data_IF_575342812725
#
_entry.id   IF_575342812725
#
_cell.length_a   1.000
_cell.length_b   1.000
_cell.length_c   1.000
_cell.angle_alpha   90.00
_cell.angle_beta   90.00
_cell.angle_gamma   90.00
#
_symmetry.space_group_name_H-M   'P 1'
#
loop_
_entity.id
_entity.type
_entity.pdbx_description
1 polymer ?
#
# COMPACT_ATOMS: atom_id res chain seq x y z
N UNK A 1 10.12 5.58 -29.35
CA UNK A 1 11.17 5.81 -28.22
C UNK A 1 12.36 5.70 -28.73
N UNK A 2 13.06 4.61 -29.64
CA UNK A 2 14.09 4.42 -30.16
C UNK A 2 14.35 6.16 -30.91
N UNK A 3 13.15 6.44 -31.99
CA UNK A 3 13.79 7.52 -32.59
C UNK A 3 13.79 8.91 -31.56
N UNK A 4 13.34 8.53 -30.45
CA UNK A 4 13.79 10.08 -29.94
C UNK A 4 15.41 9.88 -29.37
N UNK A 5 15.67 8.65 -28.94
CA UNK A 5 17.21 7.75 -28.31
C UNK A 5 17.98 8.33 -29.22
N UNK A 6 17.98 8.16 -30.66
CA UNK A 6 18.65 8.68 -32.10
C UNK A 6 18.65 10.10 -32.22
N UNK A 7 17.75 10.85 -31.47
CA UNK A 7 17.83 11.80 -32.17
C UNK A 7 18.73 12.77 -31.16
N UNK A 8 18.26 12.22 -29.64
CA UNK A 8 19.08 12.57 -28.74
C UNK A 8 20.70 12.61 -28.63
N UNK A 9 21.14 11.50 -28.80
CA UNK A 9 22.45 10.82 -29.31
C UNK A 9 23.45 11.62 -30.57
N UNK A 10 22.42 12.86 -31.14
CA UNK A 10 22.98 13.04 -32.13
C UNK A 10 23.00 14.88 -31.97
N UNK A 11 21.91 15.23 -30.97
CA UNK A 11 21.79 16.45 -30.98
C UNK A 11 22.88 17.73 -30.05
N UNK A 12 23.43 18.20 -31.19
CA UNK A 12 24.51 18.63 -30.95
C UNK A 12 24.42 19.91 -29.65
N UNK A 13 23.40 20.75 -29.29
CA UNK A 13 22.81 21.14 -28.10
C UNK A 13 23.49 20.43 -26.76
N UNK A 14 22.63 19.33 -26.64
CA UNK A 14 22.97 18.24 -26.12
C UNK A 14 24.60 17.61 -25.94
N UNK A 15 25.11 17.31 -26.90
CA UNK A 15 26.78 17.55 -27.14
C UNK A 15 27.52 18.28 -26.82
N UNK A 16 26.98 19.93 -26.51
CA UNK A 16 28.10 20.69 -25.65
C UNK A 16 27.86 20.88 -24.52
N UNK A 17 27.07 20.04 -23.59
CA UNK A 17 26.77 20.21 -22.38
C UNK A 17 28.10 19.63 -21.62
N UNK A 18 28.86 20.59 -20.94
CA UNK A 18 30.38 20.05 -20.17
C UNK A 18 29.94 19.75 -18.90
N UNK A 19 29.00 20.53 -18.46
CA UNK A 19 28.68 20.16 -16.94
C UNK A 19 27.64 19.08 -16.89
N UNK A 20 27.91 18.09 -15.85
CA UNK A 20 27.16 16.76 -15.62
C UNK A 20 25.66 16.97 -15.05
N UNK A 21 25.63 18.01 -14.57
CA UNK A 21 24.57 18.00 -13.63
C UNK A 21 23.65 18.47 -14.50
N UNK A 22 23.94 19.68 -15.34
CA UNK A 22 23.10 20.11 -16.42
C UNK A 22 22.86 19.37 -17.72
N UNK A 23 23.79 18.07 -18.05
CA UNK A 23 23.11 17.25 -18.70
C UNK A 23 22.67 16.02 -18.17
N UNK A 24 22.56 16.04 -17.08
CA UNK A 24 21.35 15.21 -16.10
C UNK A 24 19.55 15.74 -16.44
N UNK A 25 19.35 16.71 -15.93
CA UNK A 25 18.85 17.97 -16.41
C UNK A 25 17.73 18.12 -17.65
N UNK A 26 18.61 18.04 -18.62
CA UNK A 26 18.14 18.25 -19.81
C UNK A 26 17.95 16.91 -20.09
N UNK A 27 18.31 15.40 -20.23
CA UNK A 27 18.17 14.21 -20.37
C UNK A 27 16.85 13.94 -19.83
N UNK A 28 16.92 14.91 -18.22
CA UNK A 28 15.29 14.39 -17.43
C UNK A 28 13.60 14.57 -17.74
N UNK A 29 14.56 16.09 -18.17
CA UNK A 29 13.07 17.24 -19.10
C UNK A 29 12.72 16.19 -20.28
N UNK A 30 13.97 16.27 -21.07
CA UNK A 30 13.58 15.40 -22.52
C UNK A 30 12.81 14.15 -22.61
N UNK A 31 13.23 13.21 -21.09
CA UNK A 31 12.59 11.86 -21.31
C UNK A 31 11.13 12.41 -20.73
N UNK A 32 10.85 13.00 -19.78
CA UNK A 32 9.70 13.79 -19.00
C UNK A 32 8.38 13.98 -20.13
N UNK A 33 9.01 15.10 -21.66
CA UNK A 33 8.08 15.17 -22.27
C UNK A 33 8.11 14.59 -23.56
N UNK A 34 8.83 13.12 -23.12
CA UNK A 34 8.70 12.13 -24.16
C UNK A 34 7.57 11.12 -23.89
N UNK A 35 7.37 10.37 -22.52
CA UNK A 35 7.09 9.56 -21.74
C UNK A 35 5.67 10.24 -20.91
N UNK A 36 5.95 11.41 -20.60
CA UNK A 36 4.94 11.63 -19.95
C UNK A 36 4.96 11.12 -18.33
N UNK A 37 5.67 10.83 -17.70
CA UNK A 37 5.93 9.84 -16.30
C UNK A 37 6.83 11.11 -15.46
N UNK A 38 6.24 11.56 -14.69
CA UNK A 38 7.09 12.35 -14.26
C UNK A 38 8.10 11.71 -12.77
N UNK A 39 8.21 10.32 -13.05
CA UNK A 39 8.88 9.17 -12.09
C UNK A 39 10.21 9.14 -12.64
N UNK A 40 10.07 9.65 -13.95
CA UNK A 40 11.64 8.94 -14.53
C UNK A 40 12.46 10.00 -14.50
N UNK A 41 13.36 9.85 -14.32
CA UNK A 41 14.70 10.91 -13.75
C UNK A 41 16.08 10.50 -14.03
N UNK A 42 16.83 11.23 -14.41
CA UNK A 42 18.32 11.42 -14.79
C UNK A 42 18.63 12.34 -13.42
N UNK A 43 19.75 11.50 -12.93
CA UNK A 43 20.71 12.35 -11.82
C UNK A 43 22.27 12.21 -12.34
N UNK A 44 22.94 12.85 -11.62
CA UNK A 44 24.53 12.99 -11.45
C UNK A 44 24.84 12.62 -10.05
N UNK A 45 25.25 11.99 -9.20
CA UNK A 45 25.63 11.82 -8.16
C UNK A 45 27.13 11.03 -7.82
N UNK A 46 28.00 12.41 -7.61
CA UNK A 46 29.36 11.55 -7.68
C UNK A 46 29.22 11.27 -5.80
N UNK A 47 30.01 10.41 -5.73
CA UNK A 47 30.46 9.59 -4.17
C UNK A 47 28.85 9.11 -3.85
N UNK A 48 27.96 8.81 -4.46
CA UNK A 48 26.89 8.18 -4.09
C UNK A 48 27.39 6.82 -3.42
N UNK A 49 26.55 6.48 -2.56
CA UNK A 49 26.73 5.02 -2.18
C UNK A 49 25.73 4.23 -1.00
N UNK A 50 25.16 3.44 -1.85
CA UNK A 50 23.66 3.02 -1.91
C UNK A 50 24.07 2.35 0.27
N UNK A 51 23.21 2.96 0.86
CA UNK A 51 22.96 2.18 2.13
C UNK A 51 22.76 0.85 2.29
N UNK A 52 23.90 0.18 2.13
CA UNK A 52 23.58 -1.44 2.59
C UNK A 52 22.79 -1.56 3.81
N UNK A 53 21.57 -2.40 3.83
CA UNK A 53 20.73 -2.87 4.87
C UNK A 53 22.03 -3.54 5.97
N UNK A 54 21.66 -2.68 7.24
CA UNK A 54 22.53 -3.31 8.52
C UNK A 54 22.38 -5.00 8.48
N UNK A 55 24.26 -5.36 8.69
CA UNK A 55 23.51 -7.29 9.20
C UNK A 55 22.76 -6.96 10.23
N UNK A 56 21.88 -7.81 10.40
CA UNK A 56 20.47 -7.96 11.49
C UNK A 56 21.10 -9.33 11.73
N UNK A 57 21.41 -9.54 13.54
CA UNK A 57 21.42 -10.92 14.15
C UNK A 57 20.41 -11.58 13.86
N UNK A 58 20.38 -12.77 14.11
CA UNK A 58 19.03 -13.81 14.36
C UNK A 58 17.88 -13.23 15.78
N UNK A 59 17.28 -12.74 14.95
CA UNK A 59 16.67 -11.91 15.83
C UNK A 59 15.04 -13.11 16.46
N UNK A 60 15.40 -13.56 17.37
CA UNK A 60 14.07 -14.56 18.13
C UNK A 60 12.06 -14.23 17.75
N UNK A 61 11.42 -14.99 17.45
CA UNK A 61 10.54 -14.41 17.17
C UNK A 61 9.57 -13.82 18.23
N UNK A 62 9.76 -13.53 19.70
CA UNK A 62 9.57 -13.04 20.40
C UNK A 62 9.46 -11.44 20.29
N UNK A 63 11.21 -11.23 20.33
CA UNK A 63 11.33 -9.66 20.17
C UNK A 63 10.89 -9.24 18.52
N UNK A 64 10.42 -9.94 17.64
CA UNK A 64 9.85 -9.74 16.34
C UNK A 64 8.72 -8.89 16.48
N UNK A 65 7.60 -10.49 17.85
CA UNK A 65 6.52 -9.94 17.52
C UNK A 65 6.21 -8.80 18.55
N UNK A 66 7.16 -7.94 19.60
CA UNK A 66 7.57 -6.91 20.42
C UNK A 66 7.65 -5.77 19.43
N UNK A 67 8.11 -5.66 18.50
CA UNK A 67 8.59 -5.32 17.45
C UNK A 67 7.45 -4.89 16.97
N UNK A 68 6.43 -5.71 16.36
CA UNK A 68 5.01 -5.23 15.78
C UNK A 68 4.31 -4.88 16.48
N UNK A 69 3.72 -5.54 17.78
CA UNK A 69 3.06 -4.53 18.54
C UNK A 69 3.51 -3.29 19.27
N UNK A 70 4.86 -2.61 18.56
CA UNK A 70 4.77 -1.22 18.61
C UNK A 70 4.52 -0.65 17.33
N UNK A 71 4.11 -1.35 16.35
CA UNK A 71 3.98 -1.24 15.01
C UNK A 71 2.45 -0.55 14.79
N UNK A 72 1.45 -1.20 15.97
CA UNK A 72 0.18 -1.23 15.82
C UNK A 72 -0.51 -0.55 17.04
N UNK A 73 -2.01 -0.23 16.79
CA UNK A 73 -2.42 0.11 17.72
C UNK A 73 -4.08 -1.05 18.01
N UNK A 74 -4.44 -1.38 19.19
CA UNK A 74 -5.72 -2.06 19.24
C UNK A 74 -6.48 -1.89 20.56
N UNK A 75 -7.96 -1.77 20.27
CA UNK A 75 -8.83 -0.92 21.17
C UNK A 75 -9.93 -1.72 20.29
N UNK A 76 -11.23 -1.73 21.38
CA UNK A 76 -12.05 -1.58 21.25
C UNK A 76 -12.92 -0.29 21.59
N UNK A 77 -13.45 0.60 20.64
CA UNK A 77 -14.24 2.05 20.82
C UNK A 77 -15.61 1.54 21.86
N UNK A 78 -15.73 2.82 21.94
CA UNK A 78 -17.50 2.71 22.65
C UNK A 78 -18.67 2.54 21.96
N UNK A 79 -19.26 1.76 21.42
CA UNK A 79 -19.94 0.80 20.70
C UNK A 79 -19.81 -0.41 20.01
N UNK A 80 -18.79 -0.93 21.08
CA UNK A 80 -18.31 -2.68 20.49
C UNK A 80 -17.82 -2.61 19.01
N UNK A 81 -16.78 -1.67 18.66
CA UNK A 81 -16.25 -1.02 17.53
C UNK A 81 -14.70 -1.52 17.66
N UNK A 82 -14.10 -2.40 17.02
CA UNK A 82 -12.74 -2.53 17.02
C UNK A 82 -12.03 -1.61 16.28
N UNK A 83 -10.87 -1.24 16.50
CA UNK A 83 -10.01 -0.32 16.04
C UNK A 83 -8.51 -0.88 15.96
N UNK A 84 -8.28 -0.83 15.43
CA UNK A 84 -6.74 -0.96 14.49
C UNK A 84 -5.86 -0.47 13.66
N UNK A 85 -4.74 0.25 14.01
CA UNK A 85 -3.63 1.16 13.85
C UNK A 85 -3.00 0.48 13.34
N UNK A 86 -2.72 0.58 12.28
CA UNK A 86 -1.33 -0.47 11.36
C UNK A 86 -0.36 0.71 10.47
N UNK A 87 0.84 0.54 11.16
CA UNK A 87 1.83 1.72 10.80
C UNK A 87 2.52 0.84 10.06
N UNK A 88 3.06 -0.34 9.83
CA UNK A 88 3.33 -1.15 8.37
C UNK A 88 2.91 -2.71 8.23
N UNK A 89 2.79 -2.66 7.03
CA UNK A 89 2.41 -3.84 6.46
C UNK A 89 2.96 -4.39 6.64
N UNK A 90 3.26 -6.34 7.58
CA UNK A 90 4.07 -7.45 7.34
C UNK A 90 3.75 -8.07 6.10
N UNK A 91 5.00 -8.62 5.85
CA UNK A 91 5.17 -9.83 4.98
C UNK A 91 4.68 -10.90 5.36
N UNK A 92 4.35 -11.67 3.87
CA UNK A 92 3.94 -13.40 4.39
C UNK A 92 5.14 -14.18 5.39
N UNK A 93 6.52 -13.93 5.25
CA UNK A 93 7.27 -14.68 6.63
C UNK A 93 7.05 -13.95 7.61
N UNK A 94 6.50 -13.36 7.81
CA UNK A 94 6.71 -12.16 9.40
C UNK A 94 5.58 -12.73 9.51
N UNK A 95 4.16 -12.68 8.52
CA UNK A 95 2.98 -13.20 9.01
C UNK A 95 2.90 -14.60 9.83
N UNK A 96 3.86 -15.52 9.26
CA UNK A 96 3.49 -17.09 9.26
C UNK A 96 4.91 -17.06 10.44
N UNK A 97 5.52 -16.36 10.64
CA UNK A 97 6.52 -16.66 11.91
C UNK A 97 6.51 -16.39 13.07
N UNK A 98 5.57 -14.55 12.85
CA UNK A 98 4.85 -14.07 14.42
C UNK A 98 3.92 -14.41 14.68
N UNK A 99 2.69 -14.82 13.55
CA UNK A 99 1.27 -14.85 13.56
C UNK A 99 0.39 -15.45 14.64
N UNK A 100 0.81 -16.36 15.36
CA UNK A 100 0.95 -16.84 16.11
C UNK A 100 1.31 -16.51 17.59
N UNK A 101 1.94 -15.20 17.64
CA UNK A 101 2.25 -14.55 18.87
C UNK A 101 1.77 -13.58 19.34
N UNK A 102 1.06 -13.25 18.13
CA UNK A 102 0.07 -12.13 18.02
C UNK A 102 -1.50 -11.82 18.08
N UNK A 103 -1.87 -13.61 17.45
CA UNK A 103 -3.54 -13.60 17.67
C UNK A 103 -4.13 -13.41 18.50
N UNK A 104 -3.44 -13.84 19.60
CA UNK A 104 -4.62 -13.67 21.09
C UNK A 104 -4.51 -11.53 21.30
N UNK A 105 -3.13 -11.01 20.93
CA UNK A 105 -2.90 -9.69 21.12
C UNK A 105 -3.93 -8.82 20.25
N UNK A 106 -3.62 -9.26 19.14
CA UNK A 106 -4.24 -8.05 18.07
C UNK A 106 -5.55 -8.60 17.98
N UNK A 107 -5.96 -9.92 17.07
CA UNK A 107 -7.46 -10.60 16.26
C UNK A 107 -8.28 -11.22 17.00
N UNK A 108 -8.08 -11.45 18.20
CA UNK A 108 -9.50 -12.48 19.10
C UNK A 108 -9.45 -11.39 19.87
N UNK A 109 -9.15 -10.08 20.37
CA UNK A 109 -9.74 -9.01 21.48
C UNK A 109 -10.53 -8.68 20.01
N UNK A 110 -10.32 -8.33 18.90
CA UNK A 110 -11.09 -7.32 17.43
C UNK A 110 -12.66 -8.29 17.49
N UNK A 111 -12.00 -9.48 17.39
CA UNK A 111 -12.73 -10.62 16.41
C UNK A 111 -14.12 -10.53 17.46
N UNK A 112 -14.94 -10.31 18.55
CA UNK A 112 -16.11 -9.89 18.74
C UNK A 112 -17.06 -9.12 18.45
N UNK A 113 -16.30 -7.94 17.92
CA UNK A 113 -17.03 -6.59 18.03
C UNK A 113 -17.81 -6.32 16.72
N UNK A 114 -19.10 -5.59 16.61
CA UNK A 114 -20.15 -5.10 16.07
C UNK A 114 -19.32 -4.74 13.99
N UNK A 115 -18.14 -3.86 14.77
CA UNK A 115 -17.59 -3.32 13.37
C UNK A 115 -16.22 -2.45 13.54
N UNK A 116 -15.35 -2.85 12.73
CA UNK A 116 -14.07 -2.43 12.50
C UNK A 116 -13.25 -1.21 11.78
N UNK A 117 -12.54 -0.47 12.61
CA UNK A 117 -11.71 0.44 11.43
C UNK A 117 -10.10 0.02 11.36
N UNK A 118 -9.75 -0.05 10.46
CA UNK A 118 -8.62 -0.12 9.89
C UNK A 118 -7.75 1.05 9.81
N UNK A 119 -7.07 1.56 10.93
CA UNK A 119 -6.38 3.43 10.85
C UNK A 119 -5.21 3.28 10.05
N UNK A 120 -4.98 3.33 8.18
CA UNK A 120 -4.25 3.66 7.59
C UNK A 120 -3.29 5.45 7.37
N UNK A 121 -3.96 5.96 8.65
CA UNK A 121 -3.71 7.09 8.21
C UNK A 121 -1.86 7.62 8.47
N UNK A 122 -1.36 6.91 9.01
CA UNK A 122 0.21 7.10 8.91
C UNK A 122 0.74 5.88 8.31
N UNK A 123 0.12 4.70 7.96
CA UNK A 123 0.74 3.99 7.02
C UNK A 123 1.50 4.10 5.64
N UNK A 124 2.76 4.06 5.74
CA UNK A 124 3.67 4.57 4.70
C UNK A 124 4.65 3.80 4.59
N UNK A 125 4.89 2.36 4.64
CA UNK A 125 5.70 1.37 4.72
C UNK A 125 5.20 -0.34 4.58
N UNK A 126 5.33 -1.45 3.85
CA UNK A 126 4.77 -2.29 4.05
C UNK A 126 5.52 -3.20 2.95
N UNK A 127 4.85 -4.37 3.17
CA UNK A 127 5.08 -5.64 2.02
C UNK A 127 4.17 -6.22 1.28
N UNK A 128 4.03 -6.42 -0.01
CA UNK A 128 3.09 -6.85 -0.98
C UNK A 128 2.72 -8.02 -0.58
N UNK A 129 3.26 -9.16 -0.25
CA UNK A 129 3.05 -10.05 0.31
C UNK A 129 2.20 -10.57 1.09
N UNK A 130 1.77 -8.97 1.81
CA UNK A 130 1.13 -9.08 3.34
C UNK A 130 -0.29 -8.81 3.01
N UNK A 131 -0.81 -8.12 1.83
CA UNK A 131 -1.88 -7.98 0.90
C UNK A 131 -2.95 -9.32 1.48
N UNK A 132 -2.05 -10.93 1.16
CA UNK A 132 -3.41 -11.66 1.06
C UNK A 132 -3.90 -12.09 2.54
N UNK A 133 -2.72 -11.45 3.23
CA UNK A 133 -2.91 -11.69 4.74
C UNK A 133 -4.32 -10.55 5.03
N UNK A 134 -4.15 -9.27 5.38
CA UNK A 134 -5.53 -8.53 5.45
C UNK A 134 -6.75 -9.20 4.69
N UNK A 135 -6.86 -8.70 3.34
CA UNK A 135 -7.90 -9.53 2.39
C UNK A 135 -8.63 -10.61 3.11
N UNK A 136 -8.04 -11.21 3.44
CA UNK A 136 -8.52 -13.08 3.51
C UNK A 136 -9.16 -13.02 4.75
N UNK A 137 -8.62 -12.22 5.81
CA UNK A 137 -9.41 -12.00 7.10
C UNK A 137 -10.74 -11.40 7.24
N UNK A 138 -10.91 -10.49 5.83
CA UNK A 138 -12.13 -10.14 5.61
C UNK A 138 -13.12 -10.38 4.63
N UNK A 139 -12.77 -11.62 4.23
CA UNK A 139 -13.56 -12.15 3.02
C UNK A 139 -14.02 -13.67 2.86
N UNK A 140 -14.47 -14.16 2.12
CA UNK A 140 -15.12 -15.61 2.43
C UNK A 140 -14.18 -16.55 2.08
N UNK A 141 -14.35 -17.58 2.50
CA UNK A 141 -12.42 -18.40 2.30
C UNK A 141 -13.03 -18.73 0.73
N UNK A 142 -13.97 -19.03 0.13
CA UNK A 142 -14.15 -19.10 -1.34
C UNK A 142 -15.46 -18.53 -2.03
N UNK A 143 -15.49 -18.25 -3.38
CA UNK A 143 -14.59 -18.66 -4.32
C UNK A 143 -12.83 -18.28 -3.73
N UNK A 144 -11.81 -18.08 -4.50
CA UNK A 144 -10.27 -17.63 -4.16
C UNK A 144 -10.89 -16.38 -4.75
N UNK A 145 -10.67 -15.22 -4.28
CA UNK A 145 -10.23 -14.15 -4.77
C UNK A 145 -8.31 -13.48 -5.34
N UNK A 146 -8.95 -12.77 -6.81
CA UNK A 146 -7.83 -12.61 -7.17
C UNK A 146 -7.78 -11.11 -7.00
N UNK A 147 -6.82 -10.46 -5.97
CA UNK A 147 -6.88 -9.15 -5.40
C UNK A 147 -6.11 -8.48 -6.04
N UNK A 148 -4.25 -8.98 -6.89
CA UNK A 148 -3.77 -8.12 -7.20
C UNK A 148 -3.29 -8.71 -8.38
N UNK A 149 -2.39 -7.94 -9.26
CA UNK A 149 -1.22 -8.36 -10.38
C UNK A 149 -0.67 -7.80 -10.09
N UNK A 150 0.40 -7.69 -9.96
CA UNK A 150 1.90 -7.10 -10.02
C UNK A 150 3.11 -7.20 -10.65
N UNK A 151 3.12 -6.87 -12.24
CA UNK A 151 3.91 -6.72 -13.16
C UNK A 151 5.55 -6.09 -12.60
N UNK A 152 6.70 -6.81 -12.84
CA UNK A 152 8.00 -6.36 -12.65
C UNK A 152 8.91 -6.77 -13.62
N UNK A 153 8.98 -5.89 -14.72
CA UNK A 153 9.64 -5.45 -15.56
C UNK A 153 10.88 -6.05 -15.43
N UNK A 154 11.91 -5.43 -14.85
CA UNK A 154 13.48 -6.55 -14.34
C UNK A 154 12.95 -7.93 -14.59
N UNK A 155 12.41 -8.41 -13.36
CA UNK A 155 12.25 -10.35 -13.61
C UNK A 155 11.39 -10.48 -14.84
N UNK A 156 11.09 -9.94 -15.72
CA UNK A 156 9.92 -9.70 -16.23
C UNK A 156 8.79 -10.82 -15.94
N UNK A 157 7.75 -10.67 -14.62
CA UNK A 157 7.44 -11.78 -13.95
C UNK A 157 6.49 -10.92 -13.63
N UNK A 158 4.99 -11.73 -13.64
CA UNK A 158 3.79 -10.81 -12.87
C UNK A 158 3.69 -11.82 -11.84
N UNK A 159 3.38 -11.28 -10.70
CA UNK A 159 3.06 -12.25 -9.30
C UNK A 159 1.85 -11.39 -9.10
N UNK A 160 0.85 -13.04 -8.97
CA UNK A 160 -0.56 -12.46 -8.73
C UNK A 160 -0.57 -13.14 -7.14
N UNK A 161 -1.59 -12.35 -6.40
CA UNK A 161 -1.76 -12.19 -5.28
C UNK A 161 -3.44 -12.97 -5.18
N UNK A 162 -2.95 -13.78 -4.22
CA UNK A 162 -4.60 -14.56 -3.72
C UNK A 162 -5.32 -14.69 -2.30
N UNK A 163 -6.62 -14.35 -2.29
CA UNK A 163 -6.67 -14.88 -0.97
C UNK A 163 -6.47 -16.26 -0.53
N UNK A 164 -6.18 -16.44 0.72
CA UNK A 164 -6.08 -17.61 1.12
C UNK A 164 -7.44 -18.52 1.70
N UNK A 165 -7.19 -19.74 1.40
CA UNK A 165 -8.84 -20.40 1.79
C UNK A 165 -8.86 -20.89 3.44
N UNK A 166 -7.70 -21.48 4.17
CA UNK A 166 -7.62 -21.19 5.51
C UNK A 166 -6.61 -20.06 6.01
N UNK A 167 -6.60 -19.62 7.08
CA UNK A 167 -6.11 -18.87 7.94
C UNK A 167 -5.88 -19.37 9.47
N UNK A 168 -4.90 -19.07 9.87
CA UNK A 168 -4.63 -19.12 11.15
C UNK A 168 -5.48 -18.69 12.86
N UNK A 169 -5.73 -17.54 12.38
CA UNK A 169 -7.04 -17.09 13.16
C UNK A 169 -9.08 -17.77 12.33
N UNK A 170 -9.92 -16.88 13.08
CA UNK A 170 -10.73 -16.84 12.91
C UNK A 170 -11.44 -15.60 12.00
N UNK A 171 -12.25 -16.42 10.21
CA UNK A 171 -12.59 -14.55 9.72
C UNK A 171 -13.42 -13.51 10.14
N UNK A 172 -13.22 -12.74 10.30
CA UNK A 172 -14.11 -11.30 10.98
C UNK A 172 -15.37 -11.46 10.24
N UNK A 173 -15.64 -12.02 8.96
CA UNK A 173 -16.74 -12.11 8.30
C UNK A 173 -17.16 -10.82 7.07
N UNK A 174 -17.79 -11.47 6.34
CA UNK A 174 -18.41 -10.45 5.48
C UNK A 174 -19.67 -9.38 5.72
N UNK A 175 -20.61 -9.67 6.83
CA UNK A 175 -21.69 -9.17 7.12
C UNK A 175 -21.03 -7.79 8.26
N UNK A 176 -20.17 -7.93 8.81
CA UNK A 176 -19.87 -6.52 9.80
C UNK A 176 -19.49 -5.77 9.02
N UNK A 177 -19.24 -4.56 9.21
CA UNK A 177 -18.79 -3.14 8.84
C UNK A 177 -17.32 -3.25 8.94
N UNK A 178 -16.44 -3.04 8.05
CA UNK A 178 -14.96 -2.59 8.09
C UNK A 178 -15.14 -1.20 7.19
N UNK A 179 -14.37 -0.20 7.90
CA UNK A 179 -13.87 1.19 7.63
C UNK A 179 -12.62 1.35 7.55
N UNK A 180 -12.13 1.72 7.08
CA UNK A 180 -10.74 2.10 6.58
C UNK A 180 -10.48 3.48 6.62
N UNK A 181 -9.47 4.33 7.01
CA UNK A 181 -9.30 5.35 7.42
C UNK A 181 -7.67 5.79 6.74
N UNK A 182 -7.59 6.80 5.52
CA UNK A 182 -6.62 7.25 4.62
C UNK A 182 -6.73 8.35 4.99
N UNK A 183 -5.18 9.19 4.96
CA UNK A 183 -4.80 10.41 4.50
C UNK A 183 -3.99 10.97 3.50
N UNK A 184 -3.37 11.86 3.37
CA UNK A 184 -2.82 12.36 2.28
C UNK A 184 -1.27 11.66 2.19
N UNK A 185 -0.90 11.30 3.64
CA UNK A 185 0.45 10.61 4.18
C UNK A 185 0.17 9.07 3.34
N UNK A 186 -0.91 8.35 3.63
CA UNK A 186 -1.27 7.21 3.62
C UNK A 186 -0.25 6.79 2.29
N UNK A 187 0.41 5.28 2.35
CA UNK A 187 1.18 5.45 1.12
C UNK A 187 2.21 3.99 1.03
N UNK A 188 1.99 3.62 -0.42
CA UNK A 188 2.70 2.00 -1.03
C UNK A 188 1.58 1.05 -0.63
N UNK A 189 1.96 -0.24 0.42
CA UNK A 189 1.30 -1.28 0.06
C UNK A 189 -0.45 -0.53 0.79
N UNK A 190 0.18 -0.14 1.79
CA UNK A 190 -1.54 0.33 2.29
C UNK A 190 -2.41 1.11 1.36
N UNK A 191 -2.21 1.58 0.50
CA UNK A 191 -2.93 1.97 -0.63
C UNK A 191 -3.77 1.05 -1.31
N UNK A 192 -2.91 -0.16 -1.55
CA UNK A 192 -3.30 -1.34 -2.40
C UNK A 192 -4.17 -2.04 -1.48
N UNK A 193 -4.19 -2.36 -0.46
CA UNK A 193 -4.96 -3.32 0.63
C UNK A 193 -6.42 -2.07 0.25
N UNK A 194 -6.65 -0.75 0.78
CA UNK A 194 -7.41 0.39 0.92
C UNK A 194 -8.28 -0.24 -0.66
N UNK A 195 -7.77 -0.18 -1.75
CA UNK A 195 -8.21 0.21 -3.06
C UNK A 195 -8.86 -1.15 -3.50
N UNK A 196 -7.70 -2.46 -3.13
CA UNK A 196 -8.81 -3.48 -3.64
C UNK A 196 -9.87 -4.14 -2.54
N UNK A 197 -9.45 -3.28 -1.35
CA UNK A 197 -11.08 -3.73 -0.43
C UNK A 197 -12.10 -3.20 -0.66
N UNK A 198 -12.09 -1.97 -1.30
CA UNK A 198 -12.87 -0.95 -1.79
C UNK A 198 -13.53 -1.38 -3.12
N UNK A 199 -12.74 -1.78 -3.89
CA UNK A 199 -13.24 -2.34 -5.10
C UNK A 199 -13.81 -3.56 -4.98
N UNK A 200 -13.62 -4.30 -3.80
CA UNK A 200 -14.31 -5.60 -3.48
C UNK A 200 -15.32 -5.34 -2.87
N UNK A 201 -16.17 -4.06 -2.36
CA UNK A 201 -16.74 -3.33 -2.09
C UNK A 201 -17.10 -3.97 -0.19
N UNK A 202 -15.63 -4.49 -0.10
CA UNK A 202 -15.73 -4.92 1.00
C UNK A 202 -15.13 -3.67 2.43
N UNK A 203 -14.79 -2.91 1.83
CA UNK A 203 -14.62 -1.92 3.25
C UNK A 203 -15.10 -0.46 2.22
N UNK A 204 -15.55 0.54 3.12
CA UNK A 204 -15.82 2.38 2.96
C UNK A 204 -14.16 2.77 3.32
N UNK A 205 -14.01 3.68 2.43
CA UNK A 205 -13.00 4.38 2.73
C UNK A 205 -13.35 5.90 3.27
N UNK A 206 -12.84 5.99 3.93
CA UNK A 206 -13.13 7.43 5.11
C UNK A 206 -11.74 8.37 5.58
N UNK A 207 -11.91 9.66 4.59
CA UNK A 207 -10.82 10.08 5.32
C UNK A 207 -10.44 11.16 3.84
N UNK A 208 -9.14 10.93 3.86
CA UNK A 208 -8.16 12.29 2.68
C UNK A 208 -8.17 10.69 1.26
N UNK A 209 -7.98 11.40 -0.15
CA UNK A 209 -7.50 10.84 -0.89
C UNK A 209 -5.87 10.33 -0.56
N UNK A 210 -5.31 9.32 -0.75
CA UNK A 210 -3.99 8.83 -0.59
C UNK A 210 -2.69 9.26 -1.39
N UNK A 211 -1.59 9.19 -1.32
CA UNK A 211 -0.49 9.49 -1.69
C UNK A 211 -0.45 9.65 -3.07
N UNK A 212 -0.64 8.28 -3.46
CA UNK A 212 -0.15 7.89 -5.08
C UNK A 212 1.22 7.51 -4.97
N UNK A 213 1.54 6.31 -4.30
CA UNK A 213 2.68 5.99 -4.12
C UNK A 213 2.90 5.11 -5.51
N UNK A 214 4.26 4.06 -5.73
CA UNK A 214 4.59 3.26 -7.06
C UNK A 214 5.26 2.50 -6.43
N UNK A 215 4.42 0.77 -6.69
CA UNK A 215 5.18 -0.39 -6.35
C UNK A 215 6.42 -0.55 -6.23
N UNK A 216 7.41 -0.07 -7.13
CA UNK A 216 8.93 -0.59 -7.02
C UNK A 216 9.32 0.67 -7.69
N UNK A 217 10.03 1.84 -7.74
CA UNK A 217 11.13 2.49 -7.84
C UNK A 217 13.01 1.89 -8.31
N UNK A 218 13.52 1.66 -9.16
CA UNK A 218 14.94 1.11 -9.20
C UNK A 218 15.26 2.78 -9.66
N UNK A 219 16.79 2.45 -8.74
CA UNK A 219 18.23 3.75 -9.32
C UNK A 219 18.76 2.92 -9.90
N UNK A 220 19.04 3.17 -11.12
CA UNK A 220 20.14 2.48 -12.07
C UNK A 220 21.50 2.89 -12.11
N UNK A 221 22.36 2.76 -11.76
CA UNK A 221 23.98 3.20 -12.15
C UNK A 221 24.46 3.15 -13.63
N UNK A 222 25.04 4.04 -14.39
CA UNK A 222 24.99 3.94 -15.85
C UNK A 222 26.85 3.63 -15.85
N UNK A 223 27.01 2.07 -16.26
CA UNK A 223 28.20 2.15 -16.43
C UNK A 223 28.88 2.12 -15.15
N UNK A 224 30.09 2.61 -15.58
CA UNK A 224 31.12 3.28 -14.36
C UNK A 224 30.79 4.29 -13.97
N UNK A 225 30.31 5.14 -14.61
CA UNK A 225 29.51 7.08 -14.67
C UNK A 225 29.08 7.32 -13.47
N UNK A 226 29.25 8.57 -12.92
CA UNK A 226 28.32 9.06 -11.48
C UNK A 226 26.95 9.25 -12.04
N UNK A 227 26.22 8.95 -13.32
CA UNK A 227 25.04 9.26 -13.64
C UNK A 227 23.76 7.97 -12.81
N UNK A 228 22.79 7.99 -12.76
CA UNK A 228 21.82 7.28 -12.57
C UNK A 228 20.40 7.59 -12.79
N UNK A 229 19.80 6.18 -13.47
CA UNK A 229 18.38 6.65 -13.85
C UNK A 229 17.44 6.20 -12.82
N UNK A 230 16.35 6.71 -12.41
CA UNK A 230 15.45 6.33 -11.75
C UNK A 230 14.35 6.05 -12.39
N UNK A 231 13.65 4.76 -12.46
CA UNK A 231 12.89 4.03 -13.13
C UNK A 231 11.76 3.61 -12.55
N UNK A 232 9.99 3.42 -12.70
CA UNK A 232 9.18 2.54 -12.21
C UNK A 232 9.74 1.36 -12.69
N UNK A 233 9.66 0.20 -12.25
CA UNK A 233 10.17 -0.75 -12.55
C UNK A 233 8.85 -2.25 -12.45
N UNK A 234 8.07 -1.82 -11.55
CA UNK A 234 7.10 -2.63 -10.99
C UNK A 234 5.44 -1.56 -11.61
N UNK A 235 4.63 -2.25 -11.62
CA UNK A 235 2.97 -1.81 -11.38
C UNK A 235 2.32 -2.65 -11.01
N UNK A 236 0.97 -1.83 -9.98
CA UNK A 236 -0.44 -2.93 -10.19
C UNK A 236 -0.97 -2.79 -10.71
N UNK A 237 -1.91 -3.94 -11.34
CA UNK A 237 -2.96 -4.15 -12.32
C UNK A 237 -4.53 -5.08 -11.68
N UNK A 238 -5.05 -3.48 -11.02
CA UNK A 238 -5.83 -4.48 -10.47
C UNK A 238 -7.07 -5.62 -11.07
N UNK A 239 -7.59 -6.43 -10.66
CA UNK A 239 -8.22 -7.63 -11.34
C UNK A 239 -9.57 -6.95 -11.76
N UNK A 240 -10.19 -5.86 -10.65
CA UNK A 240 -11.39 -5.60 -10.89
C UNK A 240 -11.30 -4.43 -11.69
N UNK A 241 -10.45 -3.71 -11.81
CA UNK A 241 -10.69 -2.24 -12.70
C UNK A 241 -10.05 -1.96 -13.87
N UNK A 242 -9.18 -2.92 -14.10
CA UNK A 242 -7.51 -2.85 -14.44
C UNK A 242 -6.52 -1.95 -14.86
N UNK A 243 -6.85 -0.77 -13.59
CA UNK A 243 -5.98 0.05 -13.14
C UNK A 243 -5.03 0.10 -11.78
N UNK A 244 -4.60 0.72 -11.72
CA UNK A 244 -3.85 1.01 -10.20
C UNK A 244 -4.07 2.21 -9.29
N UNK A 245 -3.60 1.85 -8.22
CA UNK A 245 -3.52 2.68 -6.58
C UNK A 245 -2.75 3.58 -6.87
N UNK A 246 -1.56 3.48 -7.89
CA UNK A 246 0.10 3.93 -7.93
C UNK A 246 -0.36 5.72 -8.51
N UNK A 247 0.27 6.65 -8.48
CA UNK A 247 0.14 8.08 -8.79
C UNK A 247 -1.03 8.44 -8.27
N UNK A 248 -2.14 8.21 -8.78
CA UNK A 248 -3.36 8.71 -8.35
C UNK A 248 -3.53 9.07 -7.07
N UNK A 249 -3.52 7.88 -6.24
CA UNK A 249 -3.71 7.48 -4.97
C UNK A 249 -5.18 6.91 -5.14
N UNK A 250 -5.82 6.39 -3.83
CA UNK A 250 -7.25 6.13 -3.29
C UNK A 250 -8.16 7.16 -3.03
N UNK A 251 -9.08 8.08 -4.05
CA UNK A 251 -9.90 8.24 -3.39
C UNK A 251 -10.94 7.67 -2.28
N UNK A 252 -11.51 8.52 -1.17
CA UNK A 252 -11.98 7.94 -0.18
C UNK A 252 -13.96 7.76 -0.42
N UNK A 253 -14.30 6.92 -0.09
CA UNK A 253 -15.72 7.08 -0.33
C UNK A 253 -15.99 8.85 0.51
N UNK A 254 -15.99 8.79 1.94
CA UNK A 254 -16.43 9.44 2.03
C UNK A 254 -15.77 10.75 2.71
N UNK A 255 -15.45 11.65 1.68
CA UNK A 255 -14.09 13.04 2.09
C UNK A 255 -14.42 13.94 3.38
N UNK A 256 -13.68 13.61 4.38
CA UNK A 256 -13.32 14.83 5.52
C UNK A 256 -11.73 14.63 5.69
N UNK A 257 -11.22 15.63 6.82
CA UNK A 257 -9.90 15.61 7.10
C UNK A 257 -9.59 14.42 7.80
N UNK A 258 -8.55 14.39 7.45
CA UNK A 258 -7.97 12.90 7.91
C UNK A 258 -7.85 12.94 9.54
N UNK A 259 -7.82 14.37 10.41
CA UNK A 259 -8.17 14.24 12.12
C UNK A 259 -9.45 13.67 11.93
N UNK A 260 -10.55 14.33 11.39
CA UNK A 260 -11.98 14.03 11.60
C UNK A 260 -12.67 12.23 11.55
N UNK A 261 -11.36 11.97 10.35
CA UNK A 261 -12.11 10.72 9.56
C UNK A 261 -12.55 9.59 10.38
N UNK A 262 -11.47 9.45 11.82
CA UNK A 262 -12.28 8.29 13.17
C UNK A 262 -13.54 8.55 13.67
N UNK A 263 -13.94 10.16 13.85
CA UNK A 263 -15.38 10.18 14.48
C UNK A 263 -16.10 9.98 13.35
N UNK A 264 -15.69 10.59 12.10
CA UNK A 264 -16.70 9.91 11.12
C UNK A 264 -17.12 8.66 10.42
N UNK A 265 -15.85 7.81 10.95
CA UNK A 265 -16.45 6.45 10.77
C UNK A 265 -16.98 5.36 11.49
N UNK A 266 -16.95 6.12 13.51
CA UNK A 266 -17.70 5.96 14.10
C UNK A 266 -18.73 6.12 13.94
N UNK A 267 -19.58 7.54 13.42
CA UNK A 267 -20.56 7.50 13.31
C UNK A 267 -21.47 6.88 12.82
N UNK A 268 -21.02 6.63 11.02
CA UNK A 268 -21.03 5.78 10.33
C UNK A 268 -21.68 4.24 10.69
N UNK A 269 -20.51 3.61 11.61
CA UNK A 269 -20.91 2.26 11.84
C UNK A 269 -22.26 2.23 13.02
N UNK A 270 -22.09 3.20 13.72
CA UNK A 270 -23.60 3.35 15.21
C UNK A 270 -24.62 3.26 13.77
N UNK A 271 -24.95 4.64 13.14
CA UNK A 271 -25.73 4.89 12.03
C UNK A 271 -26.54 3.29 11.68
N UNK A 272 -25.16 2.59 10.92
CA UNK A 272 -25.30 1.59 9.97
C UNK A 272 -25.98 0.30 10.75
N UNK A 273 -25.96 0.10 12.57
CA UNK A 273 -26.06 -0.76 13.00
C UNK A 273 -27.50 -0.45 13.62
N UNK A 274 -28.13 0.90 14.13
CA UNK A 274 -29.44 1.28 14.48
C UNK A 274 -30.51 0.69 13.11
N UNK A 275 -30.25 1.05 12.06
CA UNK A 275 -30.96 0.80 10.74
C UNK A 275 -32.32 -0.08 11.37
N UNK A 276 -31.55 -1.94 11.59
CA UNK A 276 -32.59 -2.49 11.44
C UNK A 276 -33.14 -2.24 12.24
N UNK A 277 -33.09 -2.14 13.50
CA UNK A 277 -34.17 -1.92 14.11
C UNK A 277 -34.67 -0.78 14.46
N UNK A 278 -35.01 0.19 13.28
CA UNK A 278 -35.72 1.57 13.03
C UNK A 278 -36.68 1.10 11.83
N UNK A 279 -36.24 0.30 11.19
CA UNK A 279 -36.63 -0.28 9.45
C UNK A 279 -37.68 -1.54 10.49
N UNK A 280 -37.66 -2.26 11.83
CA UNK A 280 -38.39 -3.70 12.51
C UNK A 280 -39.44 -2.41 13.26
N UNK A 281 -39.38 -0.94 13.76
CA UNK A 281 -40.10 -0.59 14.58
C UNK A 281 -41.15 0.47 13.32
N UNK A 282 -40.66 0.40 12.25
CA UNK A 282 -41.58 1.24 10.87
C UNK A 282 -42.47 -0.03 10.45
N UNK A 283 -42.21 -1.25 10.07
CA UNK A 283 -42.99 -2.54 9.67
C UNK A 283 -43.96 -2.50 10.89
#
# INVERSE_FOLDING_TARGET
LEDAIDAASSNTEILGISDPTTLASVLADGVKKTVSDSRVDVTYEPGFVPAAPPAMPNIPPEHLAAMIKDTVKVEILDGDIGYLKIQHIIGEEMAQKVGPLLLEYIWDKVLPTSGMILDFRNAVSGETSGIPYIVSYYTDPEPLIHIDSVYDRTSDLTIELWSMPTLLGKRYGTSKPLIILTSKDTLGVAEDVAYCLKHLKRATIVGEKTAGGTMKMAKIKVGDTDFYVSVPVAKSINPITGKSWEITGVAPDVEVAAEDALDAAIAIIKLRTEIPGLVQAAA
#
